data_IF_176396746216
#
_entry.id   IF_176396746216
#
_cell.length_a   1.000
_cell.length_b   1.000
_cell.length_c   1.000
_cell.angle_alpha   90.00
_cell.angle_beta   90.00
_cell.angle_gamma   90.00
#
_symmetry.space_group_name_H-M   'P 1'
#
loop_
_entity.id
_entity.type
_entity.pdbx_description
1 polymer ?
#
# COMPACT_ATOMS: atom_id res chain seq x y z
N UNK A 1 -8.44 8.63 2.93
CA UNK A 1 -8.51 8.02 1.74
C UNK A 1 -9.25 6.54 2.22
N UNK A 2 -10.15 6.61 1.46
CA UNK A 2 -10.46 5.20 1.64
C UNK A 2 -9.41 3.85 0.56
N UNK A 3 -9.83 3.09 1.47
CA UNK A 3 -8.98 1.91 0.61
C UNK A 3 -9.19 1.06 -0.98
N UNK A 4 -10.28 1.32 -1.24
CA UNK A 4 -10.54 1.46 -2.58
C UNK A 4 -10.19 2.54 -3.87
N UNK A 5 -9.50 3.97 -3.08
CA UNK A 5 -8.49 4.61 -3.11
C UNK A 5 -7.24 4.61 -3.77
N UNK A 6 -7.02 3.88 -2.49
CA UNK A 6 -5.62 3.84 -2.57
C UNK A 6 -5.24 2.43 -3.76
N UNK A 7 -6.00 1.77 -3.85
CA UNK A 7 -5.73 0.18 -4.64
C UNK A 7 -5.84 1.57 -6.16
N UNK A 8 -6.59 1.78 -6.62
CA UNK A 8 -6.63 2.92 -7.59
C UNK A 8 -5.73 3.73 -7.85
N UNK A 9 -4.94 3.59 -7.09
CA UNK A 9 -3.96 4.82 -7.12
C UNK A 9 -2.79 3.79 -7.51
N UNK A 10 -2.28 3.07 -6.75
CA UNK A 10 -1.83 2.03 -6.87
C UNK A 10 -0.95 1.69 -8.23
N UNK A 11 -2.66 0.96 -8.86
CA UNK A 11 -2.49 0.50 -9.82
C UNK A 11 -2.34 1.48 -10.99
N UNK A 12 -2.81 2.55 -11.33
CA UNK A 12 -2.65 3.29 -12.20
C UNK A 12 -1.07 4.41 -11.89
N UNK A 13 -0.28 4.00 -10.94
CA UNK A 13 1.01 4.58 -10.50
C UNK A 13 2.00 2.91 -11.25
N UNK A 14 1.52 1.73 -10.88
CA UNK A 14 2.16 0.66 -11.54
C UNK A 14 2.12 0.80 -12.87
N UNK A 15 0.75 1.03 -13.72
CA UNK A 15 0.98 0.79 -15.21
C UNK A 15 2.27 2.25 -15.44
N UNK A 16 2.33 3.35 -14.95
CA UNK A 16 3.42 4.36 -15.32
C UNK A 16 5.01 3.87 -14.65
N UNK A 17 5.20 2.19 -14.00
CA UNK A 17 6.38 1.78 -14.12
C UNK A 17 6.62 2.12 -12.38
N UNK A 18 5.70 2.46 -11.27
CA UNK A 18 6.08 2.55 -10.21
C UNK A 18 6.05 0.88 -9.67
N UNK A 19 7.42 0.16 -8.80
CA UNK A 19 7.09 -1.14 -8.41
C UNK A 19 7.34 -1.19 -7.02
N UNK A 20 7.57 0.15 -6.43
CA UNK A 20 7.63 -0.40 -4.98
C UNK A 20 6.67 0.66 -4.07
N UNK A 21 5.73 0.07 -3.13
CA UNK A 21 4.91 0.92 -1.96
C UNK A 21 5.95 1.04 -0.86
N UNK A 22 5.64 1.85 -0.14
CA UNK A 22 6.20 2.21 1.28
C UNK A 22 4.75 2.79 1.58
N UNK A 23 4.25 2.38 2.86
CA UNK A 23 3.56 2.52 3.50
C UNK A 23 3.74 3.34 5.42
N UNK A 24 3.36 4.39 4.96
CA UNK A 24 3.99 5.34 6.06
C UNK A 24 2.87 6.31 6.34
N UNK A 25 2.64 7.48 7.71
CA UNK A 25 1.91 7.95 8.15
C UNK A 25 2.27 8.92 9.49
N UNK A 26 1.30 8.42 11.04
CA UNK A 26 2.14 8.44 12.02
C UNK A 26 2.19 6.87 12.20
N UNK A 27 1.51 6.14 12.40
CA UNK A 27 1.65 4.66 12.46
C UNK A 27 0.57 3.96 12.10
N UNK A 28 1.12 3.24 10.87
CA UNK A 28 0.60 2.28 9.94
C UNK A 28 -0.97 1.40 10.14
N UNK A 29 -0.03 0.56 11.59
CA UNK A 29 -0.53 -0.64 12.08
C UNK A 29 -1.99 -0.27 12.79
N UNK A 30 -2.38 1.29 13.11
CA UNK A 30 -3.30 1.50 13.54
C UNK A 30 -4.51 1.42 12.63
N UNK A 31 -4.12 2.28 11.25
CA UNK A 31 -5.16 1.86 10.25
C UNK A 31 -6.15 0.62 10.53
N UNK A 32 -6.93 0.50 10.61
CA UNK A 32 -8.37 0.04 10.41
C UNK A 32 -8.21 -0.97 9.00
N UNK A 33 -8.29 -2.61 8.45
CA UNK A 33 -7.82 -3.20 7.34
C UNK A 33 -6.49 -3.18 6.71
N UNK A 34 -5.43 -2.34 7.47
CA UNK A 34 -4.16 -2.36 7.02
C UNK A 34 -3.45 -3.73 6.42
N UNK A 35 -3.78 -4.88 7.05
CA UNK A 35 -3.57 -6.19 6.66
C UNK A 35 -4.48 -7.14 4.96
N UNK A 36 -5.30 -5.95 4.81
CA UNK A 36 -6.13 -6.41 3.45
C UNK A 36 -5.85 -4.99 2.83
N UNK A 37 -4.80 -3.84 3.08
CA UNK A 37 -4.30 -3.49 2.02
C UNK A 37 -3.52 -3.58 1.71
N UNK A 38 -2.69 -3.93 2.87
CA UNK A 38 -1.28 -4.77 1.98
C UNK A 38 -1.86 -5.80 1.25
N UNK A 39 -2.28 -6.60 1.51
CA UNK A 39 -2.49 -7.88 0.65
C UNK A 39 -3.05 -7.16 -0.95
N UNK A 40 -3.69 -6.12 -1.09
CA UNK A 40 -4.60 -5.69 -2.05
C UNK A 40 -3.58 -4.69 -3.00
N UNK A 41 -2.50 -4.15 -2.28
CA UNK A 41 -1.20 -3.24 -2.99
C UNK A 41 -0.60 -4.61 -3.09
N UNK A 42 0.28 -5.70 -2.90
CA UNK A 42 0.95 -6.82 -3.07
C UNK A 42 0.19 -7.39 -4.34
N UNK A 43 -1.08 -7.73 -4.61
CA UNK A 43 -1.66 -7.75 -5.54
C UNK A 43 -1.83 -7.28 -7.24
N UNK A 44 -1.20 -6.37 -6.55
CA UNK A 44 -1.53 -5.01 -8.19
C UNK A 44 -0.35 -5.32 -9.18
N UNK A 45 -0.94 -5.85 -10.10
CA UNK A 45 0.28 -6.52 -11.10
C UNK A 45 0.87 -5.18 -11.03
N UNK A 46 2.75 -5.76 -11.52
CA UNK A 46 3.85 -4.26 -11.52
C UNK A 46 4.45 -3.86 -10.03
N UNK A 47 3.37 -4.11 -9.26
CA UNK A 47 4.30 -4.29 -7.88
C UNK A 47 4.91 -5.36 -7.60
N UNK A 48 6.46 -5.16 -7.15
CA UNK A 48 7.16 -5.90 -6.49
C UNK A 48 7.72 -5.88 -5.05
N UNK A 49 7.47 -4.69 -4.55
CA UNK A 49 7.70 -4.41 -3.34
C UNK A 49 6.99 -4.14 -2.63
N UNK A 50 6.19 -4.18 -1.79
CA UNK A 50 5.57 -3.33 -0.28
C UNK A 50 6.06 -3.35 0.68
N UNK A 51 6.75 -1.89 1.32
CA UNK A 51 7.47 -1.60 2.44
C UNK A 51 6.70 -1.27 3.18
N UNK A 52 6.89 -1.31 4.79
CA UNK A 52 5.94 -0.48 6.28
C UNK A 52 6.95 0.40 6.60
N UNK A 53 7.42 1.69 7.26
CA UNK A 53 7.84 2.39 8.45
C UNK A 53 6.67 2.21 9.77
N UNK A 54 6.98 1.34 10.81
CA UNK A 54 6.04 1.86 11.85
C UNK A 54 7.06 1.59 13.07
N UNK A 55 6.61 2.31 13.83
CA UNK A 55 6.92 2.39 15.43
C UNK A 55 7.04 1.63 16.04
N UNK A 56 6.14 0.25 15.61
CA UNK A 56 6.58 -1.72 16.35
C UNK A 56 5.73 -1.66 17.92
N UNK A 57 5.17 -0.41 18.18
CA UNK A 57 4.13 -0.98 19.05
C UNK A 57 3.07 -1.99 19.28
#
# INVERSE_FOLDING_TARGET
MQDDEVLRLTGLFAELGFDKIRLTGGEPTVRANVVELVRGISHTPGVRTVSMTTNGV
#
